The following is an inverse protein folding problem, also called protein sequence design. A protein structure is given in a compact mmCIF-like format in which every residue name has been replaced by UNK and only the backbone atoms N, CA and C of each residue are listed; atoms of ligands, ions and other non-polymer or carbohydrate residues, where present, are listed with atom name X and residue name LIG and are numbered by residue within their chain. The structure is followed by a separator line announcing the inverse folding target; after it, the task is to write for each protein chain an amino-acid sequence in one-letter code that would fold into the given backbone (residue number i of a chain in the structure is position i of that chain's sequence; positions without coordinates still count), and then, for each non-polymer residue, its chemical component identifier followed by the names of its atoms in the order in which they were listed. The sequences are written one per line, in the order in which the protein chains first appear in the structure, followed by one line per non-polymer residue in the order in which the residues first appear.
data_IF_325594128109
#
_entry.id   IF_325594128109
#
_cell.length_a   1.000
_cell.length_b   1.000
_cell.length_c   1.000
_cell.angle_alpha   90.00
_cell.angle_beta   90.00
_cell.angle_gamma   90.00
#
_symmetry.space_group_name_H-M   'P 1'
#
loop_
_entity.id
_entity.type
_entity.pdbx_description
1 polymer ?
#
# COMPACT_ATOMS: atom_id res chain seq x y z
N UNK A 1 -19.64 37.44 24.09
CA UNK A 1 -19.25 38.08 22.90
C UNK A 1 -18.37 36.96 22.14
N UNK A 2 -18.98 36.62 20.72
CA UNK A 2 -19.01 37.04 19.70
C UNK A 2 -17.71 37.51 19.27
N UNK A 3 -16.76 36.86 18.47
CA UNK A 3 -16.98 36.74 16.67
C UNK A 3 -16.42 35.58 16.50
N UNK A 4 -17.22 34.96 15.63
CA UNK A 4 -17.76 34.26 14.36
C UNK A 4 -16.61 34.22 12.91
N UNK A 5 -16.16 32.86 13.01
CA UNK A 5 -17.05 32.15 11.44
C UNK A 5 -16.34 32.09 10.32
N UNK A 6 -16.14 31.39 9.52
CA UNK A 6 -15.65 30.52 8.04
C UNK A 6 -14.48 30.73 7.90
N UNK A 7 -14.34 29.42 6.93
CA UNK A 7 -15.08 28.89 5.82
C UNK A 7 -14.86 27.04 5.73
N UNK A 8 -16.16 26.48 5.38
CA UNK A 8 -16.20 24.83 4.67
C UNK A 8 -16.38 25.39 3.43
N UNK A 9 -16.00 24.85 2.37
CA UNK A 9 -16.11 24.50 0.60
C UNK A 9 -16.25 22.96 0.62
N UNK A 10 -17.45 22.50 0.52
CA UNK A 10 -17.26 21.39 -0.74
C UNK A 10 -17.72 21.76 -1.83
N UNK A 11 -17.15 21.07 -3.17
CA UNK A 11 -17.80 20.98 -4.30
C UNK A 11 -17.09 19.69 -4.75
N UNK A 12 -18.24 18.86 -4.80
CA UNK A 12 -17.50 17.33 -5.52
C UNK A 12 -18.06 17.66 -7.23
N UNK A 13 -17.64 17.18 -8.22
CA UNK A 13 -18.02 17.37 -9.51
C UNK A 13 -17.30 15.58 -10.03
N UNK A 14 -19.30 15.33 -9.81
CA UNK A 14 -19.06 13.93 -10.97
C UNK A 14 -19.58 14.25 -11.78
N UNK A 15 -19.42 13.65 -12.99
CA UNK A 15 -19.89 13.92 -14.26
C UNK A 15 -20.61 12.59 -15.02
N UNK A 16 -21.90 12.30 -14.46
CA UNK A 16 -22.64 10.45 -15.17
C UNK A 16 -24.01 11.27 -15.77
N UNK A 17 -24.19 11.01 -16.84
CA UNK A 17 -24.99 11.35 -18.03
C UNK A 17 -25.47 9.91 -18.20
N UNK A 18 -26.70 9.81 -17.10
CA UNK A 18 -28.13 8.61 -17.45
C UNK A 18 -29.28 9.32 -18.67
N UNK A 19 -28.65 8.20 -19.57
CA UNK A 19 -29.72 8.22 -20.76
C UNK A 19 -30.40 7.40 -20.47
N UNK A 20 -32.37 7.46 -20.63
CA UNK A 20 -33.55 6.86 -20.03
C UNK A 20 -33.61 6.12 -21.35
N UNK A 21 -34.10 5.24 -20.98
CA UNK A 21 -34.94 4.55 -21.98
C UNK A 21 -36.28 3.68 -21.42
N UNK A 22 -37.03 4.05 -21.55
CA UNK A 22 -38.67 3.15 -21.56
C UNK A 22 -38.77 2.53 -22.55
N UNK A 23 -39.99 1.03 -22.43
CA UNK A 23 -39.89 0.60 -23.40
C UNK A 23 -41.96 0.54 -23.77
N UNK A 24 -42.00 0.44 -24.71
CA UNK A 24 -43.87 0.40 -25.60
C UNK A 24 -43.54 -0.89 -26.34
N UNK A 25 -44.63 -1.74 -25.92
CA UNK A 25 -44.94 -3.50 -26.56
C UNK A 25 -45.99 -2.71 -27.87
N UNK A 26 -46.21 -4.08 -28.56
CA UNK A 26 -47.43 -4.72 -28.97
C UNK A 26 -47.72 -4.53 -30.00
N UNK A 27 -47.69 -5.27 -31.47
CA UNK A 27 -48.83 -5.58 -32.03
C UNK A 27 -49.59 -4.73 -33.08
N UNK A 28 -49.44 -5.89 -34.12
CA UNK A 28 -50.64 -6.19 -34.62
C UNK A 28 -50.94 -5.61 -36.42
N UNK A 29 -50.86 -6.74 -37.51
CA UNK A 29 -52.10 -6.59 -38.52
C UNK A 29 -51.97 -5.98 -39.61
N UNK A 30 -52.28 -6.77 -40.68
CA UNK A 30 -52.48 -6.77 -42.30
C UNK A 30 -52.02 -5.71 -43.19
N UNK A 31 -52.31 -6.39 -44.51
CA UNK A 31 -52.98 -7.59 -45.32
C UNK A 31 -52.51 -6.85 -46.94
N UNK A 32 -52.57 -7.71 -47.69
CA UNK A 32 -52.44 -7.93 -49.35
C UNK A 32 -52.98 -6.73 -50.19
N UNK A 33 -52.01 -6.49 -51.22
CA UNK A 33 -52.00 -5.79 -52.75
C UNK A 33 -51.03 -6.59 -53.77
N UNK A 34 -51.59 -7.53 -54.16
CA UNK A 34 -51.57 -6.66 -55.51
C UNK A 34 -50.83 -6.29 -56.54
N UNK A 35 -50.03 -7.09 -57.74
CA UNK A 35 -49.83 -6.35 -59.26
C UNK A 35 -50.00 -5.13 -59.35
N UNK A 36 -48.95 -4.48 -60.09
CA UNK A 36 -49.14 -4.65 -61.71
C UNK A 36 -47.68 -4.41 -62.67
N UNK A 37 -47.63 -5.02 -63.77
CA UNK A 37 -46.51 -5.13 -64.76
C UNK A 37 -46.48 -3.57 -65.06
N UNK A 38 -45.22 -2.93 -65.75
CA UNK A 38 -45.34 -2.12 -66.50
C UNK A 38 -44.18 -2.59 -68.40
N UNK A 39 -44.25 -2.40 -69.14
CA UNK A 39 -43.84 -2.84 -70.52
C UNK A 39 -43.04 -1.27 -70.44
N UNK A 40 -41.07 -1.76 -71.09
CA UNK A 40 -40.99 -0.50 -72.30
C UNK A 40 -39.47 -0.53 -73.15
N UNK A 41 -39.93 -0.86 -74.27
CA UNK A 41 -38.75 -1.12 -75.19
C UNK A 41 -37.70 -0.50 -74.99
N UNK A 42 -36.20 -0.75 -75.37
CA UNK A 42 -35.86 -1.41 -76.72
C UNK A 42 -35.19 -0.06 -77.59
N UNK A 43 -33.93 -0.13 -77.95
CA UNK A 43 -33.23 0.19 -79.00
C UNK A 43 -31.87 -0.45 -78.61
N UNK A 44 -31.79 0.08 -80.48
CA UNK A 44 -30.99 -1.14 -80.71
C UNK A 44 -29.75 -0.30 -81.64
N UNK A 45 -28.19 -0.81 -81.73
CA UNK A 45 -27.55 -0.34 -82.89
C UNK A 45 -25.59 -1.02 -83.14
N UNK A 46 -25.99 -1.38 -83.95
CA UNK A 46 -24.69 -3.07 -84.47
C UNK A 46 -23.59 -1.89 -84.93
N UNK A 47 -21.98 -2.62 -84.12
CA UNK A 47 -21.16 -2.57 -85.82
C UNK A 47 -20.07 -3.36 -84.85
N UNK A 48 -19.45 -4.48 -85.20
CA UNK A 48 -18.59 -5.01 -86.81
C UNK A 48 -17.09 -4.50 -86.73
N UNK A 49 -16.57 -5.58 -86.87
CA UNK A 49 -15.48 -5.98 -88.00
C UNK A 49 -14.67 -7.19 -87.77
N UNK A 50 -15.54 -8.45 -88.53
CA UNK A 50 -14.11 -9.28 -89.28
C UNK A 50 -12.49 -9.25 -89.09
N UNK A 51 -11.77 -10.30 -89.19
CA UNK A 51 -11.84 -11.31 -89.50
C UNK A 51 -10.66 -12.02 -90.05
N UNK A 52 -10.06 -13.17 -89.61
CA UNK A 52 -9.74 -13.69 -90.92
C UNK A 52 -8.98 -15.40 -89.94
N UNK A 53 -9.37 -16.54 -90.84
CA UNK A 53 -9.16 -17.73 -91.16
C UNK A 53 -7.27 -18.27 -91.53
N UNK A 54 -7.49 -19.87 -91.26
CA UNK A 54 -7.11 -20.99 -92.23
C UNK A 54 -6.22 -22.00 -91.04
N UNK A 55 -6.76 -23.07 -91.53
CA UNK A 55 -6.80 -24.17 -92.70
C UNK A 55 -7.11 -25.85 -91.98
N UNK A 56 -8.19 -26.15 -92.92
CA UNK A 56 -7.88 -27.72 -93.52
C UNK A 56 -7.24 -28.41 -92.34
N UNK A 57 -7.85 -29.56 -92.41
CA UNK A 57 -8.68 -30.45 -93.29
C UNK A 57 -7.68 -32.40 -93.18
N UNK A 58 -8.56 -33.33 -93.16
CA UNK A 58 -8.57 -34.61 -93.00
C UNK A 58 -7.04 -35.49 -92.21
N UNK A 59 -7.32 -36.76 -91.71
CA UNK A 59 -8.61 -38.20 -92.51
C UNK A 59 -8.75 -38.87 -91.35
N UNK A 60 -9.94 -39.65 -91.40
CA UNK A 60 -10.24 -40.96 -91.32
C UNK A 60 -10.19 -41.44 -89.54
N UNK A 61 -11.42 -41.79 -89.55
CA UNK A 61 -11.63 -43.24 -88.90
C UNK A 61 -13.40 -43.57 -88.53
N UNK A 62 -13.96 -43.03 -89.78
CA UNK A 62 -15.09 -43.91 -89.95
C UNK A 62 -15.66 -45.53 -89.79
N UNK A 63 -16.15 -46.19 -88.92
CA UNK A 63 -16.16 -47.81 -88.26
C UNK A 63 -17.78 -47.64 -87.83
N UNK A 64 -18.74 -47.96 -89.20
CA UNK A 64 -20.09 -48.93 -88.74
C UNK A 64 -20.99 -48.95 -87.50
N UNK A 65 -21.57 -47.88 -87.67
CA UNK A 65 -22.94 -48.18 -86.91
C UNK A 65 -24.18 -49.06 -87.73
N UNK A 66 -24.58 -49.79 -87.14
CA UNK A 66 -25.32 -50.76 -88.27
C UNK A 66 -27.37 -49.95 -88.19
N UNK A 67 -27.08 -49.82 -89.30
CA UNK A 67 -28.80 -49.34 -90.18
C UNK A 67 -30.31 -50.03 -89.63
N UNK A 68 -30.80 -49.34 -88.41
CA UNK A 68 -31.99 -49.58 -88.42
C UNK A 68 -32.69 -49.18 -89.39
N UNK A 69 -34.24 -50.15 -89.60
CA UNK A 69 -34.90 -49.39 -90.58
C UNK A 69 -36.14 -47.97 -89.68
N UNK A 70 -36.62 -47.41 -91.08
CA UNK A 70 -37.23 -46.70 -90.96
C UNK A 70 -39.17 -46.69 -90.81
N UNK A 71 -39.39 -46.37 -90.00
CA UNK A 71 -40.64 -45.75 -89.93
C UNK A 71 -41.87 -45.90 -88.16
N UNK A 72 -42.28 -45.06 -87.96
CA UNK A 72 -43.55 -44.30 -86.97
C UNK A 72 -43.27 -44.30 -85.74
N UNK A 73 -43.51 -43.22 -85.06
CA UNK A 73 -44.11 -43.08 -83.55
C UNK A 73 -43.54 -43.60 -82.28
N UNK A 74 -43.46 -42.61 -81.62
CA UNK A 74 -43.14 -42.61 -79.88
C UNK A 74 -42.58 -43.24 -79.32
N UNK A 75 -41.32 -42.62 -78.87
CA UNK A 75 -40.22 -42.79 -77.72
C UNK A 75 -39.77 -41.77 -76.97
N UNK A 76 -39.75 -42.13 -76.15
CA UNK A 76 -39.55 -40.88 -74.47
C UNK A 76 -38.47 -39.79 -74.87
N UNK A 77 -38.43 -38.33 -74.62
CA UNK A 77 -37.42 -37.46 -74.15
C UNK A 77 -36.55 -38.41 -72.84
N UNK A 78 -35.55 -38.54 -73.27
CA UNK A 78 -35.03 -38.80 -72.11
C UNK A 78 -34.83 -36.76 -71.41
N UNK A 79 -35.40 -36.43 -70.97
CA UNK A 79 -35.10 -35.21 -70.27
C UNK A 79 -33.89 -35.36 -69.40
N UNK A 80 -32.65 -35.62 -69.90
CA UNK A 80 -31.66 -34.70 -68.97
C UNK A 80 -31.71 -33.37 -67.66
N UNK A 81 -32.71 -33.87 -66.68
CA UNK A 81 -33.02 -33.12 -65.35
C UNK A 81 -31.40 -32.50 -64.88
N UNK A 82 -30.91 -31.65 -65.33
CA UNK A 82 -29.84 -30.41 -64.79
C UNK A 82 -30.72 -30.39 -63.36
N UNK A 83 -30.14 -30.86 -62.52
CA UNK A 83 -30.40 -30.01 -61.41
C UNK A 83 -30.15 -28.47 -60.99
N UNK A 84 -30.87 -27.35 -60.92
CA UNK A 84 -30.09 -26.16 -61.15
C UNK A 84 -29.39 -26.58 -60.09
N UNK A 85 -27.56 -26.12 -60.65
CA UNK A 85 -26.63 -25.62 -60.04
C UNK A 85 -27.03 -24.65 -59.32
N UNK A 86 -27.06 -24.82 -57.77
CA UNK A 86 -27.57 -23.34 -56.89
C UNK A 86 -26.80 -23.11 -56.35
N UNK A 87 -26.32 -21.70 -55.97
CA UNK A 87 -25.21 -21.17 -55.08
C UNK A 87 -25.74 -21.61 -53.55
N UNK A 88 -24.10 -22.09 -52.99
CA UNK A 88 -24.16 -22.57 -51.72
C UNK A 88 -22.82 -22.40 -51.00
N UNK A 89 -23.27 -22.44 -49.57
CA UNK A 89 -21.64 -22.09 -49.06
C UNK A 89 -21.77 -23.32 -48.03
N UNK A 90 -19.87 -23.64 -48.17
CA UNK A 90 -19.62 -25.16 -47.78
C UNK A 90 -19.13 -24.46 -46.20
N UNK A 91 -19.47 -24.55 -45.42
CA UNK A 91 -18.87 -24.47 -43.73
C UNK A 91 -17.89 -25.57 -43.46
N UNK A 92 -16.69 -25.16 -43.26
CA UNK A 92 -15.73 -26.17 -42.93
C UNK A 92 -15.63 -26.01 -41.46
N UNK A 93 -15.85 -26.64 -40.72
CA UNK A 93 -15.53 -26.68 -39.56
C UNK A 93 -14.29 -26.97 -38.50
N UNK A 94 -13.69 -26.51 -38.24
CA UNK A 94 -12.12 -27.05 -37.84
C UNK A 94 -11.57 -26.69 -36.57
N UNK A 95 -11.21 -27.75 -35.97
CA UNK A 95 -10.35 -27.91 -34.76
C UNK A 95 -8.75 -28.54 -35.09
N UNK A 96 -7.92 -27.44 -34.45
CA UNK A 96 -6.32 -27.67 -34.12
C UNK A 96 -6.05 -27.69 -36.03
N UNK A 97 -6.79 -27.29 -36.48
CA UNK A 97 -6.46 -27.10 -38.33
C UNK A 97 -6.64 -28.33 -38.76
N UNK A 98 -7.32 -29.44 -38.23
CA UNK A 98 -7.76 -30.48 -38.84
C UNK A 98 -9.80 -30.19 -39.25
N UNK A 99 -9.80 -30.62 -40.16
CA UNK A 99 -11.41 -30.83 -40.49
C UNK A 99 -12.02 -31.25 -39.82
N UNK A 100 -13.42 -30.88 -38.84
CA UNK A 100 -13.76 -31.51 -38.00
C UNK A 100 -14.80 -31.96 -38.40
N UNK A 101 -15.87 -31.19 -38.93
CA UNK A 101 -16.88 -30.92 -39.41
C UNK A 101 -17.38 -30.31 -40.34
N UNK A 102 -18.10 -30.83 -42.13
CA UNK A 102 -18.62 -29.59 -42.76
C UNK A 102 -19.95 -29.77 -43.16
N UNK A 103 -20.33 -28.83 -43.49
CA UNK A 103 -22.36 -28.64 -43.79
C UNK A 103 -21.96 -27.75 -45.17
N UNK A 104 -23.04 -28.47 -45.85
CA UNK A 104 -23.68 -27.27 -47.78
C UNK A 104 -24.67 -26.98 -46.79
N UNK A 105 -24.51 -25.56 -47.45
CA UNK A 105 -26.15 -25.25 -47.18
C UNK A 105 -26.74 -23.92 -48.19
N UNK A 106 -27.71 -23.63 -48.41
CA UNK A 106 -28.42 -23.19 -49.76
C UNK A 106 -28.88 -21.67 -48.58
N UNK A 107 -29.36 -20.84 -49.23
CA UNK A 107 -29.65 -19.53 -49.09
C UNK A 107 -30.72 -19.38 -47.97
N UNK A 108 -31.36 -19.20 -47.41
CA UNK A 108 -32.21 -19.37 -45.89
C UNK A 108 -32.30 -20.68 -45.42
N UNK A 109 -31.36 -21.18 -45.32
CA UNK A 109 -31.00 -22.79 -44.43
C UNK A 109 -30.17 -22.20 -43.00
N UNK A 110 -30.19 -23.27 -42.24
CA UNK A 110 -29.76 -22.74 -40.79
C UNK A 110 -28.68 -23.83 -40.74
N UNK A 111 -27.64 -23.28 -40.28
CA UNK A 111 -26.02 -24.59 -39.40
C UNK A 111 -26.95 -25.15 -38.42
N UNK A 112 -26.60 -26.03 -38.56
CA UNK A 112 -26.42 -27.49 -37.40
C UNK A 112 -25.10 -26.95 -36.57
N UNK A 113 -25.55 -26.68 -34.83
CA UNK A 113 -24.27 -26.65 -34.09
C UNK A 113 -23.17 -27.97 -34.03
N UNK A 114 -22.33 -28.23 -34.52
CA UNK A 114 -21.98 -29.27 -34.39
C UNK A 114 -21.31 -29.61 -32.90
N UNK A 115 -21.09 -31.06 -32.13
CA UNK A 115 -20.60 -31.35 -31.48
C UNK A 115 -19.51 -30.55 -30.91
N UNK A 116 -19.69 -29.81 -29.45
CA UNK A 116 -18.77 -29.20 -29.29
C UNK A 116 -17.69 -29.85 -28.85
N UNK A 117 -16.13 -29.41 -29.48
CA UNK A 117 -15.04 -30.10 -28.92
C UNK A 117 -14.48 -30.28 -27.65
N UNK A 118 -14.35 -31.07 -27.46
CA UNK A 118 -13.48 -31.61 -25.53
C UNK A 118 -11.43 -31.18 -26.06
N UNK A 119 -11.13 -30.38 -25.17
CA UNK A 119 -10.04 -30.21 -24.77
C UNK A 119 -9.61 -30.38 -23.35
N UNK A 120 -8.49 -30.83 -22.99
CA UNK A 120 -8.22 -30.68 -21.62
C UNK A 120 -7.73 -29.41 -21.22
N UNK A 121 -7.87 -29.10 -20.27
CA UNK A 121 -7.98 -28.25 -19.32
C UNK A 121 -8.31 -26.45 -20.23
N UNK A 122 -8.95 -26.96 -21.42
CA UNK A 122 -9.84 -25.40 -21.89
C UNK A 122 -10.86 -25.71 -22.35
N UNK A 123 -11.85 -24.69 -21.93
CA UNK A 123 -13.12 -24.36 -22.33
C UNK A 123 -13.29 -23.77 -23.72
N UNK A 124 -14.31 -24.89 -24.26
CA UNK A 124 -14.70 -24.13 -25.58
C UNK A 124 -15.68 -23.21 -25.34
N UNK A 125 -15.20 -22.06 -26.22
CA UNK A 125 -15.83 -20.81 -26.52
C UNK A 125 -16.96 -20.36 -27.58
N UNK A 126 -16.58 -21.29 -28.55
CA UNK A 126 -18.03 -21.38 -29.83
C UNK A 126 -17.09 -21.29 -31.33
N UNK A 127 -17.70 -21.32 -32.36
CA UNK A 127 -17.07 -21.96 -33.39
C UNK A 127 -17.14 -19.99 -34.28
N UNK A 128 -15.92 -19.70 -34.67
CA UNK A 128 -15.71 -18.27 -35.20
C UNK A 128 -15.27 -18.24 -36.65
N UNK A 129 -15.88 -17.44 -37.16
CA UNK A 129 -15.38 -17.06 -38.62
C UNK A 129 -14.25 -16.01 -38.76
N UNK A 130 -12.97 -16.25 -39.23
CA UNK A 130 -11.66 -14.95 -39.08
C UNK A 130 -12.32 -13.87 -39.94
N UNK A 131 -11.79 -12.79 -39.33
CA UNK A 131 -11.98 -11.81 -39.88
C UNK A 131 -10.82 -11.18 -40.90
N UNK A 132 -11.43 -10.84 -42.13
CA UNK A 132 -10.82 -10.88 -43.16
C UNK A 132 -10.27 -9.54 -43.28
N UNK A 133 -10.59 -8.17 -41.55
CA UNK A 133 -9.64 -7.32 -41.64
C UNK A 133 -8.75 -7.28 -40.70
N UNK A 134 -7.56 -6.90 -40.60
CA UNK A 134 -6.56 -6.94 -39.68
C UNK A 134 -7.04 -6.27 -38.27
N UNK A 135 -7.32 -6.86 -37.35
CA UNK A 135 -7.77 -5.86 -35.84
C UNK A 135 -8.98 -6.41 -35.56
N UNK A 136 -9.93 -6.56 -36.62
CA UNK A 136 -11.04 -6.49 -36.29
C UNK A 136 -11.13 -8.09 -35.88
N UNK A 137 -12.49 -8.44 -34.52
CA UNK A 137 -12.50 -9.08 -33.91
C UNK A 137 -13.26 -10.25 -35.06
N UNK A 138 -12.91 -11.63 -34.68
CA UNK A 138 -13.69 -12.92 -35.60
C UNK A 138 -15.20 -13.09 -35.04
N UNK A 139 -15.54 -13.50 -36.14
CA UNK A 139 -17.47 -13.35 -35.72
C UNK A 139 -17.51 -15.07 -35.60
N UNK A 140 -18.61 -14.61 -34.22
CA UNK A 140 -18.96 -15.81 -33.55
C UNK A 140 -20.34 -15.99 -34.42
N UNK A 141 -20.37 -17.50 -34.75
CA UNK A 141 -21.38 -18.10 -35.42
C UNK A 141 -22.45 -18.43 -34.66
N UNK A 142 -23.74 -17.10 -34.70
CA UNK A 142 -25.05 -17.78 -34.62
C UNK A 142 -25.84 -18.63 -35.11
N UNK A 143 -25.88 -20.09 -34.54
CA UNK A 143 -26.72 -21.48 -35.55
C UNK A 143 -28.17 -21.14 -35.66
N UNK A 144 -28.77 -20.50 -34.91
CA UNK A 144 -30.35 -19.42 -35.18
C UNK A 144 -30.86 -19.09 -35.95
N UNK A 145 -29.59 -18.43 -36.98
CA UNK A 145 -29.87 -17.14 -38.04
C UNK A 145 -29.76 -18.24 -39.27
N UNK A 146 -30.49 -17.96 -39.94
CA UNK A 146 -30.65 -18.29 -41.29
C UNK A 146 -29.13 -17.77 -42.42
N UNK A 147 -28.36 -19.07 -43.35
CA UNK A 147 -27.34 -18.24 -43.64
C UNK A 147 -27.95 -17.54 -45.14
N UNK A 148 -27.25 -16.21 -45.07
CA UNK A 148 -27.57 -15.85 -46.34
C UNK A 148 -26.25 -16.10 -47.90
N UNK A 149 -26.41 -16.77 -48.84
CA UNK A 149 -25.71 -17.47 -50.02
C UNK A 149 -25.93 -15.96 -51.37
N UNK A 150 -24.99 -15.74 -51.52
CA UNK A 150 -24.77 -14.59 -52.68
C UNK A 150 -25.40 -15.48 -54.11
N UNK A 151 -25.94 -15.14 -54.51
CA UNK A 151 -26.67 -15.07 -56.12
C UNK A 151 -25.16 -14.93 -56.97
N UNK A 152 -24.50 -15.53 -57.15
CA UNK A 152 -24.09 -15.23 -58.33
C UNK A 152 -24.27 -16.12 -59.85
N UNK A 153 -23.76 -15.92 -61.05
CA UNK A 153 -24.57 -16.22 -62.35
C UNK A 153 -22.38 -15.72 -63.09
N UNK A 154 -22.14 -17.45 -63.50
CA UNK A 154 -22.56 -18.64 -63.31
C UNK A 154 -22.77 -19.21 -61.38
N UNK A 155 -23.60 -19.87 -60.65
CA UNK A 155 -23.61 -20.46 -59.50
C UNK A 155 -21.91 -21.23 -59.00
N UNK A 156 -21.88 -20.60 -57.98
CA UNK A 156 -20.53 -21.06 -57.22
C UNK A 156 -21.04 -21.53 -55.99
N UNK A 157 -19.87 -22.73 -55.84
CA UNK A 157 -19.61 -23.22 -54.24
C UNK A 157 -18.59 -22.69 -53.47
N UNK A 158 -19.25 -21.80 -52.23
CA UNK A 158 -17.91 -21.16 -51.51
C UNK A 158 -17.61 -21.52 -50.21
N UNK A 159 -16.58 -22.00 -50.33
CA UNK A 159 -15.87 -22.63 -49.05
C UNK A 159 -15.97 -22.04 -47.81
N UNK A 160 -15.92 -21.80 -46.40
CA UNK A 160 -16.18 -21.00 -45.16
C UNK A 160 -15.48 -21.86 -44.57
N UNK A 161 -14.17 -21.31 -44.16
CA UNK A 161 -13.55 -21.95 -42.82
C UNK A 161 -13.90 -21.28 -41.81
N UNK A 162 -14.58 -22.36 -40.65
CA UNK A 162 -14.69 -21.95 -38.92
C UNK A 162 -13.96 -22.58 -38.37
N UNK A 163 -13.30 -21.96 -36.77
CA UNK A 163 -12.49 -22.26 -35.99
C UNK A 163 -13.40 -22.48 -34.84
N UNK A 164 -12.90 -23.69 -34.55
CA UNK A 164 -13.52 -23.77 -32.44
C UNK A 164 -12.58 -22.73 -32.35
N UNK A 165 -12.97 -21.89 -31.21
CA UNK A 165 -11.71 -21.33 -30.05
C UNK A 165 -12.27 -21.71 -28.73
N UNK A 166 -10.82 -21.85 -28.32
CA UNK A 166 -11.39 -21.81 -26.71
C UNK A 166 -10.52 -20.89 -25.56
N UNK A 167 -10.44 -21.01 -24.67
CA UNK A 167 -10.46 -20.28 -23.53
C UNK A 167 -9.70 -21.13 -22.46
N UNK A 168 -8.82 -20.49 -21.20
CA UNK A 168 -8.26 -20.97 -20.02
C UNK A 168 -9.69 -22.08 -19.29
N UNK A 169 -9.65 -23.01 -18.91
CA UNK A 169 -10.79 -23.68 -17.86
C UNK A 169 -9.86 -23.08 -16.54
N UNK A 170 -10.59 -22.51 -15.94
CA UNK A 170 -10.47 -22.27 -14.29
C UNK A 170 -11.30 -22.53 -13.57
N UNK A 171 -11.41 -22.90 -12.38
CA UNK A 171 -11.80 -23.08 -10.83
C UNK A 171 -12.12 -21.59 -9.82
N UNK A 172 -13.27 -21.48 -9.68
CA UNK A 172 -13.54 -20.45 -8.95
C UNK A 172 -13.85 -21.00 -7.20
N UNK A 173 -12.71 -20.80 -6.20
CA UNK A 173 -12.17 -20.85 -5.06
C UNK A 173 -12.66 -19.40 -4.68
N UNK A 174 -14.01 -19.68 -3.80
CA UNK A 174 -14.52 -18.25 -3.17
C UNK A 174 -14.43 -18.73 -1.56
N UNK A 175 -13.51 -17.49 -1.34
CA UNK A 175 -13.08 -17.32 0.66
C UNK A 175 -14.34 -16.60 0.96
N UNK A 176 -15.12 -16.92 1.82
CA UNK A 176 -16.11 -16.72 2.23
C UNK A 176 -16.06 -16.56 4.40
N UNK A 177 -16.30 -15.75 4.63
CA UNK A 177 -17.12 -15.21 6.26
C UNK A 177 -18.47 -14.41 6.11
N UNK A 178 -19.08 -15.54 7.04
CA UNK A 178 -20.80 -15.00 7.01
C UNK A 178 -20.95 -15.29 5.85
N UNK A 179 -22.26 -14.23 5.26
CA UNK A 179 -23.23 -13.92 4.50
C UNK A 179 -22.24 -13.23 2.96
N UNK A 180 -20.54 -13.18 2.88
CA UNK A 180 -19.51 -12.22 2.08
C UNK A 180 -18.92 -13.37 1.84
N UNK A 181 -18.43 -12.78 0.74
CA UNK A 181 -17.32 -13.32 -0.04
C UNK A 181 -16.17 -12.24 0.27
N UNK A 182 -15.07 -12.88 0.41
CA UNK A 182 -13.96 -11.77 0.84
C UNK A 182 -13.45 -11.86 -0.36
N UNK A 183 -12.99 -12.91 -0.99
CA UNK A 183 -12.42 -12.90 -2.29
C UNK A 183 -12.58 -14.13 -2.90
N UNK A 184 -12.38 -14.06 -4.55
CA UNK A 184 -12.94 -15.24 -5.38
C UNK A 184 -10.67 -15.65 -5.54
N UNK A 185 -10.75 -16.70 -6.06
CA UNK A 185 -9.25 -16.92 -6.35
C UNK A 185 -9.71 -17.80 -7.64
N UNK A 186 -9.37 -17.32 -8.96
CA UNK A 186 -9.36 -18.77 -10.02
C UNK A 186 -7.86 -19.70 -9.87
N UNK A 187 -7.99 -20.95 -10.60
CA UNK A 187 -7.21 -21.76 -10.43
C UNK A 187 -7.42 -22.88 -11.49
N UNK A 188 -6.20 -23.18 -12.28
CA UNK A 188 -6.50 -24.15 -13.53
C UNK A 188 -6.79 -25.68 -12.50
N UNK A 189 -7.04 -26.77 -13.32
CA UNK A 189 -7.80 -28.20 -13.43
C UNK A 189 -6.74 -28.36 -12.44
N UNK A 190 -6.48 -29.22 -11.39
CA UNK A 190 -5.51 -29.86 -10.41
C UNK A 190 -4.90 -29.38 -10.17
N UNK A 191 -4.82 -27.55 -10.13
CA UNK A 191 -4.20 -26.97 -9.64
C UNK A 191 -4.90 -26.55 -7.95
N UNK A 192 -3.73 -26.12 -7.07
CA UNK A 192 -3.66 -25.91 -5.62
C UNK A 192 -4.12 -24.20 -5.48
N UNK A 193 -4.91 -23.82 -4.15
CA UNK A 193 -5.13 -22.83 -3.71
C UNK A 193 -4.47 -22.01 -2.53
N UNK A 194 -4.10 -21.23 -1.99
CA UNK A 194 -3.92 -20.52 -1.06
C UNK A 194 -4.55 -19.51 -0.43
N UNK A 195 -4.70 -18.69 0.94
CA UNK A 195 -4.97 -18.07 1.48
C UNK A 195 -4.83 -17.08 1.50
N UNK A 196 -3.29 -16.93 1.19
CA UNK A 196 -2.68 -15.30 0.77
C UNK A 196 -3.36 -13.82 0.32
N UNK A 197 -3.41 -13.03 1.03
CA UNK A 197 -4.36 -12.12 0.26
C UNK A 197 -5.66 -11.96 1.02
N UNK A 198 -6.19 -13.06 1.39
CA UNK A 198 -7.50 -13.04 1.43
C UNK A 198 -7.79 -11.89 2.74
N UNK A 199 -8.59 -10.79 2.55
CA UNK A 199 -9.17 -9.97 3.56
C UNK A 199 -9.76 -10.30 4.64
N UNK A 200 -9.24 -10.87 5.66
CA UNK A 200 -10.41 -11.26 6.66
C UNK A 200 -10.09 -10.60 8.09
N UNK A 201 -11.57 -9.88 8.86
CA UNK A 201 -11.33 -9.06 9.72
C UNK A 201 -12.96 -9.64 10.24
N UNK A 202 -12.64 -10.48 11.58
CA UNK A 202 -13.42 -10.86 12.43
C UNK A 202 -13.82 -9.84 13.37
N UNK A 203 -14.95 -9.58 13.34
CA UNK A 203 -15.82 -8.22 14.05
C UNK A 203 -16.95 -8.63 14.77
N UNK A 204 -16.96 -10.47 15.26
CA UNK A 204 -17.53 -10.71 16.21
C UNK A 204 -17.01 -10.61 17.35
N UNK A 205 -17.57 -10.27 18.32
CA UNK A 205 -16.66 -9.66 19.85
C UNK A 205 -16.67 -11.36 20.49
N UNK A 206 -15.10 -11.15 21.25
CA UNK A 206 -15.34 -12.87 21.84
C UNK A 206 -14.54 -14.14 20.64
N UNK A 207 -14.19 -13.52 19.10
CA UNK A 207 -14.17 -14.84 18.27
C UNK A 207 -12.69 -14.67 17.66
N UNK A 208 -11.91 -15.26 17.54
CA UNK A 208 -11.01 -15.68 16.46
C UNK A 208 -11.06 -16.35 14.92
N UNK A 209 -10.39 -16.23 13.57
CA UNK A 209 -9.97 -16.71 12.94
C UNK A 209 -9.27 -18.66 13.96
N UNK A 210 -9.73 -18.98 12.81
CA UNK A 210 -8.98 -20.54 13.36
C UNK A 210 -8.61 -21.01 12.35
N UNK A 211 -9.23 -21.20 10.95
CA UNK A 211 -8.85 -22.12 10.01
C UNK A 211 -10.07 -21.75 8.86
N UNK A 212 -9.82 -22.21 7.88
CA UNK A 212 -10.16 -22.29 6.45
C UNK A 212 -11.61 -23.83 6.26
N UNK A 213 -12.38 -23.72 5.57
CA UNK A 213 -12.94 -25.30 5.81
C UNK A 213 -14.07 -25.34 4.18
N UNK A 214 -13.96 -26.27 4.01
CA UNK A 214 -14.71 -26.48 3.12
C UNK A 214 -17.00 -26.30 3.50
N UNK A 215 -16.83 -26.38 4.72
CA UNK A 215 -18.03 -25.98 5.85
C UNK A 215 -18.46 -24.88 6.51
N UNK A 216 -18.90 -24.27 7.02
CA UNK A 216 -18.76 -23.29 7.96
C UNK A 216 -18.72 -23.68 9.62
N UNK A 217 -18.75 -24.87 9.46
CA UNK A 217 -18.19 -25.30 11.11
C UNK A 217 -17.52 -26.74 10.78
N UNK A 218 -17.04 -27.27 9.47
CA UNK A 218 -15.87 -28.38 9.12
C UNK A 218 -14.98 -28.32 10.21
N UNK A 219 -14.20 -29.27 9.27
CA UNK A 219 -12.41 -28.95 9.69
C UNK A 219 -11.54 -28.34 8.74
N UNK A 220 -10.14 -28.13 8.79
CA UNK A 220 -8.94 -27.37 8.43
C UNK A 220 -9.47 -27.86 7.03
N UNK A 221 -9.41 -27.01 5.71
CA UNK A 221 -8.71 -27.68 4.54
C UNK A 221 -8.03 -27.49 4.16
N UNK A 222 -7.06 -28.94 3.51
CA UNK A 222 -5.58 -28.70 3.20
C UNK A 222 -5.56 -28.30 1.95
N UNK A 223 -4.86 -27.21 1.79
CA UNK A 223 -4.46 -26.47 0.85
C UNK A 223 -3.54 -27.13 0.01
N UNK A 224 -2.71 -28.15 0.20
CA UNK A 224 -2.29 -29.38 -1.04
C UNK A 224 -3.25 -30.08 -1.75
N UNK A 225 -4.50 -30.20 -1.33
CA UNK A 225 -5.66 -30.61 -2.19
C UNK A 225 -6.11 -29.90 -4.03
N UNK A 226 -5.60 -31.05 -4.64
CA UNK A 226 -5.87 -30.44 -5.70
C UNK A 226 -7.25 -29.65 -6.35
N UNK A 227 -7.57 -29.04 -7.29
CA UNK A 227 -9.02 -28.25 -7.32
C UNK A 227 -9.47 -28.70 -8.69
N UNK A 228 -10.88 -29.63 -8.66
CA UNK A 228 -11.87 -29.86 -10.16
C UNK A 228 -12.64 -29.50 -10.00
N UNK A 229 -13.16 -28.70 -9.38
CA UNK A 229 -14.51 -27.84 -9.39
C UNK A 229 -14.55 -26.81 -8.77
N UNK A 230 -15.54 -25.79 -8.76
CA UNK A 230 -15.18 -24.53 -8.24
C UNK A 230 -15.54 -25.16 -6.60
N UNK A 231 -15.62 -24.24 -5.48
CA UNK A 231 -15.20 -24.36 -4.27
C UNK A 231 -15.13 -22.80 -3.28
N UNK A 232 -16.52 -23.06 -2.28
CA UNK A 232 -16.31 -22.31 -1.31
C UNK A 232 -15.60 -22.76 0.11
N UNK A 233 -14.98 -21.58 0.79
CA UNK A 233 -13.96 -22.00 1.68
C UNK A 233 -14.38 -20.97 3.02
N UNK A 234 -14.91 -21.59 3.79
CA UNK A 234 -15.89 -20.76 4.53
C UNK A 234 -14.65 -20.50 6.07
N UNK A 235 -14.61 -18.97 6.56
CA UNK A 235 -13.91 -19.19 7.20
C UNK A 235 -14.55 -19.84 9.25
N UNK A 236 -13.95 -21.00 9.49
CA UNK A 236 -14.53 -21.21 10.74
C UNK A 236 -13.37 -20.47 12.09
N UNK A 237 -14.55 -19.63 13.26
CA UNK A 237 -13.80 -19.00 14.15
C UNK A 237 -14.18 -19.55 15.29
N UNK A 238 -13.36 -19.41 16.07
CA UNK A 238 -13.28 -20.11 17.68
C UNK A 238 -14.09 -18.90 18.89
N UNK A 239 -13.92 -19.61 19.86
CA UNK A 239 -14.11 -18.60 20.90
C UNK A 239 -12.95 -18.19 21.43
N UNK A 240 -12.49 -16.79 21.72
CA UNK A 240 -11.16 -16.13 21.59
C UNK A 240 -11.32 -15.04 23.08
N UNK A 241 -10.45 -14.86 24.09
CA UNK A 241 -10.50 -13.84 25.03
C UNK A 241 -9.11 -13.24 24.45
N UNK A 242 -9.19 -11.75 24.42
CA UNK A 242 -8.44 -10.79 24.65
C UNK A 242 -8.03 -10.56 26.02
N UNK A 243 -6.59 -10.65 24.89
CA UNK A 243 -5.33 -9.97 26.24
C UNK A 243 -4.71 -8.59 25.50
N UNK A 244 -4.89 -8.06 26.50
CA UNK A 244 -4.25 -6.63 26.31
C UNK A 244 -3.07 -6.06 27.02
N UNK A 245 -2.80 -5.09 27.15
CA UNK A 245 -1.27 -4.87 27.95
C UNK A 245 -1.14 -3.26 28.19
N UNK A 246 -0.95 -3.11 29.20
CA UNK A 246 -0.57 -2.26 29.90
C UNK A 246 0.87 -1.69 30.15
N UNK A 247 1.37 -1.30 28.92
CA UNK A 247 3.53 -1.23 29.45
C UNK A 247 3.71 -0.51 30.33
N UNK A 248 2.76 0.23 30.96
CA UNK A 248 3.19 1.58 32.32
C UNK A 248 4.31 2.24 31.87
N UNK A 249 3.92 2.94 30.48
CA UNK A 249 4.81 3.79 29.95
C UNK A 249 5.99 3.59 29.15
N UNK A 250 6.19 2.44 29.05
CA UNK A 250 7.19 1.80 27.76
C UNK A 250 6.42 1.60 26.52
N UNK A 251 6.77 1.63 25.49
CA UNK A 251 6.41 1.13 24.47
C UNK A 251 5.03 0.57 24.18
N UNK A 252 3.90 0.79 23.04
CA UNK A 252 2.82 0.16 23.14
C UNK A 252 3.08 -0.97 22.56
N UNK A 253 2.69 -2.03 23.46
CA UNK A 253 1.80 -3.71 22.33
C UNK A 253 0.58 -4.03 21.87
N UNK A 254 0.45 -4.86 21.12
CA UNK A 254 -0.65 -4.60 20.29
C UNK A 254 -1.75 -5.86 21.08
N UNK A 255 -2.81 -5.98 21.09
CA UNK A 255 -3.40 -6.75 22.15
C UNK A 255 -3.55 -8.47 20.89
N UNK A 256 -3.72 -9.04 22.41
CA UNK A 256 -3.49 -10.82 21.33
C UNK A 256 -4.94 -11.17 21.73
N UNK A 257 -5.14 -11.94 20.91
CA UNK A 257 -6.85 -12.83 21.09
C UNK A 257 -6.37 -14.13 20.83
N UNK A 258 -6.72 -15.10 21.89
CA UNK A 258 -6.23 -16.31 22.43
C UNK A 258 -6.98 -17.21 22.74
N UNK A 259 -7.30 -18.41 21.45
CA UNK A 259 -8.46 -19.55 21.53
C UNK A 259 -8.59 -19.48 23.26
N UNK A 260 -10.00 -19.81 23.41
CA UNK A 260 -10.61 -20.23 24.61
C UNK A 260 -9.95 -21.65 25.18
N UNK A 261 -9.36 -21.28 26.75
CA UNK A 261 -8.71 -22.71 26.82
C UNK A 261 -6.91 -22.94 26.31
N UNK A 262 -6.58 -21.99 25.69
CA UNK A 262 -5.23 -21.98 25.34
C UNK A 262 -4.54 -21.49 26.16
N UNK A 263 -3.17 -21.70 25.81
CA UNK A 263 -2.06 -20.69 26.97
C UNK A 263 -1.58 -19.46 26.42
N UNK A 264 -1.11 -18.42 27.35
CA UNK A 264 -1.22 -17.22 26.72
C UNK A 264 0.45 -16.94 25.48
N UNK A 265 1.46 -17.82 26.49
CA UNK A 265 2.74 -17.82 25.00
C UNK A 265 3.17 -16.67 25.86
N UNK A 266 4.49 -16.64 25.54
CA UNK A 266 5.27 -15.26 25.28
C UNK A 266 5.04 -14.27 25.10
N UNK A 267 4.37 -13.36 25.48
CA UNK A 267 3.87 -11.83 25.33
C UNK A 267 5.36 -11.38 24.39
N UNK A 268 5.56 -9.92 23.64
CA UNK A 268 5.89 -9.24 23.41
C UNK A 268 6.91 -8.32 24.60
N UNK A 269 8.10 -7.98 24.38
CA UNK A 269 8.53 -7.06 25.55
C UNK A 269 8.64 -5.85 25.13
N UNK A 270 7.76 -4.74 25.72
CA UNK A 270 8.04 -3.55 25.50
C UNK A 270 9.52 -2.95 25.81
N UNK A 271 9.05 -1.66 25.79
CA UNK A 271 10.67 -0.91 25.86
C UNK A 271 10.27 0.48 26.69
N UNK A 272 11.13 0.79 27.29
CA UNK A 272 11.03 1.82 28.28
C UNK A 272 12.18 2.89 28.48
N UNK A 273 12.71 3.96 28.05
CA UNK A 273 14.23 4.44 28.38
C UNK A 273 14.41 4.75 30.00
N UNK A 274 15.46 4.43 30.59
CA UNK A 274 16.29 4.33 32.10
C UNK A 274 15.15 3.23 32.60
N UNK A 275 14.60 2.29 31.98
CA UNK A 275 14.03 1.12 32.66
C UNK A 275 14.31 -0.31 31.91
N UNK A 276 14.58 -1.48 32.77
CA UNK A 276 14.49 -2.95 31.93
C UNK A 276 13.51 -3.43 32.41
N UNK A 277 12.60 -3.98 31.86
CA UNK A 277 11.79 -5.02 31.54
C UNK A 277 11.78 -6.04 32.27
N UNK A 278 10.82 -6.63 32.80
CA UNK A 278 11.04 -7.66 33.61
C UNK A 278 10.12 -9.03 33.43
N UNK A 279 8.82 -8.78 33.09
CA UNK A 279 7.98 -9.23 33.40
C UNK A 279 6.42 -9.08 33.12
N UNK A 280 5.55 -9.64 32.42
CA UNK A 280 4.09 -9.12 32.43
C UNK A 280 3.29 -9.96 34.12
N UNK A 281 2.47 -9.10 34.59
CA UNK A 281 1.80 -9.63 35.71
C UNK A 281 0.57 -8.81 35.58
N UNK A 282 -0.74 -9.70 36.42
CA UNK A 282 -1.91 -9.76 36.53
C UNK A 282 -2.31 -8.38 36.73
N UNK A 283 -1.62 -7.95 37.85
CA UNK A 283 -1.84 -6.89 38.46
C UNK A 283 -0.50 -5.72 38.84
N UNK A 284 -1.42 -4.44 38.92
CA UNK A 284 0.33 -3.52 39.09
C UNK A 284 1.21 -3.92 40.11
N UNK A 285 2.44 -4.00 39.48
CA UNK A 285 3.36 -4.81 40.19
C UNK A 285 4.08 -6.50 41.05
N UNK A 286 2.78 -6.41 40.22
CA UNK A 286 2.09 -8.04 40.98
C UNK A 286 3.57 -9.30 40.28
N UNK A 287 3.59 -10.86 40.44
CA UNK A 287 4.08 -11.72 40.38
C UNK A 287 4.08 -12.05 38.85
N UNK A 288 5.17 -12.34 38.13
CA UNK A 288 5.40 -12.80 36.78
C UNK A 288 4.15 -13.71 36.46
N UNK A 289 3.12 -13.70 35.10
CA UNK A 289 2.74 -14.56 34.43
C UNK A 289 3.25 -15.45 33.41
N UNK A 290 3.09 -16.90 33.62
CA UNK A 290 4.14 -17.71 32.83
C UNK A 290 2.89 -17.82 31.98
N UNK A 291 4.15 -18.22 30.55
CA UNK A 291 4.15 -18.61 29.36
C UNK A 291 3.07 -19.66 29.51
N UNK A 292 2.64 -20.75 30.09
CA UNK A 292 1.97 -22.04 30.52
C UNK A 292 1.05 -21.57 30.79
N UNK A 293 0.23 -19.61 31.27
CA UNK A 293 -1.30 -19.77 31.85
C UNK A 293 -2.25 -19.48 30.65
N UNK A 294 -3.22 -20.58 30.93
CA UNK A 294 -3.97 -20.30 30.11
C UNK A 294 -5.04 -19.31 30.25
N UNK A 295 -5.84 -18.80 29.29
CA UNK A 295 -6.19 -17.67 29.49
C UNK A 295 -7.61 -18.15 28.79
N UNK A 296 -8.85 -17.89 30.11
CA UNK A 296 -10.13 -17.87 30.12
C UNK A 296 -11.28 -16.96 30.16
N UNK A 297 -10.85 -15.48 30.45
CA UNK A 297 -11.32 -14.45 30.44
C UNK A 297 -10.30 -13.61 29.74
N UNK A 298 -11.44 -12.32 29.56
CA UNK A 298 -10.15 -11.18 28.68
C UNK A 298 -9.97 -10.54 30.03
N UNK A 299 -8.53 -10.51 29.79
CA UNK A 299 -7.45 -9.73 30.76
C UNK A 299 -6.67 -8.52 30.59
N UNK A 300 -6.34 -8.00 31.26
CA UNK A 300 -5.08 -7.50 31.03
C UNK A 300 -4.03 -7.36 31.76
N UNK A 301 -2.37 -7.35 30.77
CA UNK A 301 -1.32 -7.77 31.53
C UNK A 301 -0.48 -6.12 31.68
N UNK A 302 0.09 -6.08 32.73
CA UNK A 302 0.78 -5.20 33.58
C UNK A 302 2.27 -5.18 33.52
N UNK A 303 2.68 -4.11 32.53
CA UNK A 303 4.47 -4.44 32.80
C UNK A 303 5.17 -4.05 34.06
N UNK A 304 5.86 -4.90 34.59
CA UNK A 304 6.75 -4.58 35.81
C UNK A 304 8.17 -4.21 35.13
N UNK A 305 8.80 -2.99 35.65
CA UNK A 305 10.03 -2.50 35.54
C UNK A 305 10.82 -2.48 36.51
N UNK A 306 12.29 -2.42 36.16
CA UNK A 306 13.07 -2.32 37.23
C UNK A 306 13.48 -1.11 37.02
N UNK A 307 14.15 0.40 37.68
CA UNK A 307 14.88 1.00 37.13
C UNK A 307 16.50 0.74 36.91
N UNK A 308 16.89 1.59 35.73
CA UNK A 308 18.20 1.16 35.13
C UNK A 308 19.46 2.17 36.01
N UNK A 309 20.06 1.40 36.00
CA UNK A 309 21.30 1.93 37.46
C UNK A 309 22.37 2.43 36.63
N UNK A 310 22.32 2.39 35.29
CA UNK A 310 22.87 3.46 34.41
C UNK A 310 22.92 4.30 33.87
N UNK A 311 21.51 5.14 34.02
CA UNK A 311 21.16 6.24 33.35
C UNK A 311 22.04 7.25 33.47
N UNK A 312 22.69 8.34 32.20
CA UNK A 312 23.39 9.36 31.66
C UNK A 312 22.95 10.09 32.76
N UNK A 313 23.92 11.51 33.06
CA UNK A 313 23.23 12.46 33.40
C UNK A 313 24.40 13.39 33.83
N UNK A 314 24.11 14.71 33.37
CA UNK A 314 25.23 15.78 32.85
C UNK A 314 25.62 16.66 34.94
N UNK A 315 26.65 17.01 34.94
CA UNK A 315 27.06 17.99 36.43
C UNK A 315 27.72 18.77 36.04
N UNK A 316 26.83 19.96 35.86
CA UNK A 316 27.14 21.38 35.65
C UNK A 316 28.34 22.51 36.32
N UNK A 317 29.61 22.38 36.20
CA UNK A 317 30.31 23.29 37.31
C UNK A 317 30.11 25.01 37.18
N UNK A 318 29.67 25.67 38.06
CA UNK A 318 29.35 27.34 37.81
C UNK A 318 29.99 28.02 38.21
N UNK A 319 30.88 28.90 38.03
CA UNK A 319 31.93 30.39 39.11
C UNK A 319 30.56 31.47 38.60
N UNK A 320 30.71 32.15 39.82
CA UNK A 320 30.20 33.66 39.63
C UNK A 320 31.18 33.93 39.21
N UNK A 321 30.89 35.40 38.31
CA UNK A 321 31.38 36.21 38.25
C UNK A 321 32.49 37.24 39.05
N UNK A 322 33.13 37.96 38.02
CA UNK A 322 33.98 39.17 38.98
C UNK A 322 33.21 40.20 38.77
N UNK A 323 32.48 40.69 37.95
CA UNK A 323 31.44 42.11 38.06
C UNK A 323 30.05 42.29 37.81
N UNK A 324 29.66 40.95 38.16
CA UNK A 324 28.30 40.88 38.64
C UNK A 324 27.94 39.45 39.16
N UNK A 325 26.40 39.31 39.12
CA UNK A 325 26.06 38.15 40.19
C UNK A 325 25.51 37.07 39.30
N UNK A 326 25.77 37.21 37.99
CA UNK A 326 25.81 35.69 37.36
C UNK A 326 26.73 34.85 37.18
N UNK A 327 27.10 33.70 36.57
CA UNK A 327 27.92 32.91 36.29
C UNK A 327 28.13 32.15 35.03
N UNK A 328 29.71 32.05 35.06
CA UNK A 328 29.99 31.24 33.51
C UNK A 328 30.01 30.07 33.83
N UNK A 329 30.24 29.15 32.78
CA UNK A 329 30.09 27.82 32.85
C UNK A 329 31.85 27.84 33.18
N UNK A 330 32.61 26.56 33.80
CA UNK A 330 33.36 26.31 33.92
C UNK A 330 33.90 24.97 33.26
N UNK A 331 33.26 23.76 33.94
CA UNK A 331 33.07 22.51 33.30
C UNK A 331 32.13 21.98 33.79
N UNK A 332 32.45 20.41 32.81
CA UNK A 332 31.31 19.35 33.57
C UNK A 332 31.85 18.05 33.55
N UNK A 333 30.76 17.52 34.09
CA UNK A 333 31.03 15.96 34.40
C UNK A 333 29.84 15.12 33.87
N UNK A 334 30.37 14.29 33.31
CA UNK A 334 29.27 13.17 33.04
C UNK A 334 29.43 11.57 33.97
N UNK A 335 27.89 11.86 34.38
CA UNK A 335 27.81 10.77 35.40
C UNK A 335 26.87 9.51 35.20
N UNK A 336 26.79 8.68 35.74
CA UNK A 336 25.62 7.38 35.61
C UNK A 336 24.75 7.72 37.24
N UNK A 337 23.88 6.44 37.21
CA UNK A 337 22.90 6.38 38.06
C UNK A 337 21.45 5.87 37.84
N UNK A 338 20.88 5.40 38.91
CA UNK A 338 19.61 5.15 39.12
C UNK A 338 18.47 5.90 38.32
N UNK A 339 17.63 5.26 37.73
CA UNK A 339 16.61 6.03 37.32
C UNK A 339 15.58 6.60 38.22
N UNK A 340 15.24 7.84 38.21
CA UNK A 340 14.37 7.74 39.54
C UNK A 340 15.09 8.31 40.83
N UNK A 341 16.35 7.86 40.98
CA UNK A 341 17.11 8.79 42.26
C UNK A 341 17.38 9.52 42.39
N UNK A 342 17.74 10.67 43.50
CA UNK A 342 18.76 11.42 43.33
C UNK A 342 19.41 11.96 42.70
N UNK A 343 20.63 13.22 41.69
CA UNK A 343 21.27 12.81 41.23
C UNK A 343 22.41 13.16 41.88
N UNK A 344 23.76 12.35 42.13
CA UNK A 344 24.76 12.79 42.99
C UNK A 344 25.53 13.81 41.98
N UNK A 345 26.27 14.55 42.86
CA UNK A 345 27.50 15.63 42.33
C UNK A 345 28.60 15.48 43.36
N UNK A 346 29.90 15.62 43.01
CA UNK A 346 31.20 16.23 43.64
C UNK A 346 31.55 17.75 44.09
N UNK A 347 31.67 18.39 44.84
CA UNK A 347 32.33 19.86 44.88
C UNK A 347 33.62 19.63 44.64
N UNK A 348 33.79 20.60 43.56
CA UNK A 348 35.16 21.00 43.22
C UNK A 348 35.77 22.02 44.16
N UNK A 349 37.23 22.35 43.73
CA UNK A 349 38.05 23.27 44.70
C UNK A 349 38.76 24.22 43.69
N UNK A 350 38.54 25.51 43.54
CA UNK A 350 38.95 26.45 42.36
C UNK A 350 39.34 27.15 43.19
N UNK A 351 40.70 27.97 42.84
CA UNK A 351 41.43 29.33 43.16
C UNK A 351 40.65 30.42 43.24
N UNK A 352 40.29 31.16 44.37
CA UNK A 352 39.37 31.88 44.70
C UNK A 352 37.88 32.16 45.07
N UNK A 353 37.42 30.55 44.98
CA UNK A 353 36.16 30.43 44.90
C UNK A 353 35.80 29.55 45.99
N UNK A 354 34.06 29.38 46.66
CA UNK A 354 33.85 28.22 47.26
C UNK A 354 32.70 27.87 47.12
N UNK A 355 32.34 26.70 47.31
CA UNK A 355 31.08 26.18 46.95
C UNK A 355 29.74 26.79 47.80
N UNK A 356 28.96 26.76 46.75
CA UNK A 356 27.77 27.94 47.71
C UNK A 356 26.44 26.10 47.42
N UNK A 357 26.03 25.98 46.33
CA UNK A 357 25.17 25.65 46.67
C UNK A 357 24.78 24.70 45.18
N UNK A 358 24.09 23.55 45.28
CA UNK A 358 23.68 22.86 44.01
C UNK A 358 22.25 22.55 44.00
N UNK A 359 21.74 22.32 42.55
CA UNK A 359 20.61 21.95 42.58
C UNK A 359 20.19 20.11 43.05
N UNK A 360 19.35 20.11 43.43
CA UNK A 360 18.52 18.80 43.58
C UNK A 360 17.66 18.26 42.70
N UNK A 361 18.26 17.28 41.95
CA UNK A 361 17.63 17.17 40.52
C UNK A 361 17.37 15.06 40.85
N UNK A 362 15.95 15.05 40.05
CA UNK A 362 15.91 13.48 40.00
C UNK A 362 16.85 13.01 38.44
N UNK A 363 17.43 12.10 38.51
CA UNK A 363 17.58 11.13 37.32
C UNK A 363 16.48 11.13 36.32
N UNK A 364 16.26 11.85 35.37
CA UNK A 364 15.35 11.92 34.09
C UNK A 364 15.65 9.82 33.50
N UNK A 365 14.76 9.06 33.34
CA UNK A 365 14.97 8.14 32.45
C UNK A 365 15.54 8.35 30.99
N UNK A 366 15.21 9.23 30.31
CA UNK A 366 16.05 9.65 28.80
C UNK A 366 17.00 10.05 29.28
N UNK A 367 18.07 10.20 30.39
CA UNK A 367 19.33 10.60 30.55
C UNK A 367 19.76 11.99 30.74
N UNK A 368 19.02 13.01 30.43
CA UNK A 368 18.69 14.45 29.76
C UNK A 368 19.22 15.30 31.05
N UNK A 369 18.85 14.69 32.85
CA UNK A 369 19.34 15.19 33.48
C UNK A 369 20.57 16.29 33.29
N UNK A 370 20.36 17.57 33.92
CA UNK A 370 21.39 18.42 34.82
C UNK A 370 21.54 19.05 35.95
N UNK A 371 22.54 18.48 36.59
CA UNK A 371 22.67 19.21 37.79
C UNK A 371 23.81 20.36 38.04
N UNK A 372 23.19 21.29 37.98
CA UNK A 372 24.19 22.91 38.06
C UNK A 372 24.74 23.08 39.78
N UNK A 373 26.16 23.05 39.96
CA UNK A 373 26.90 23.42 41.08
C UNK A 373 27.70 24.45 40.78
N UNK A 374 27.12 25.50 41.70
CA UNK A 374 27.79 26.65 42.22
C UNK A 374 28.57 27.11 42.94
N UNK A 375 30.06 27.63 42.93
CA UNK A 375 30.69 28.51 43.07
C UNK A 375 30.83 29.65 43.08
N UNK A 376 31.00 30.27 44.79
CA UNK A 376 30.92 32.04 44.85
C UNK A 376 32.66 32.56 44.98
N UNK A 377 32.44 33.60 44.33
CA UNK A 377 33.85 34.01 44.65
C UNK A 377 34.18 34.13 46.35
N UNK A 378 35.34 33.98 46.34
CA UNK A 378 35.77 34.81 47.88
C UNK A 378 35.94 35.94 47.84
N UNK A 379 35.30 36.90 48.79
CA UNK A 379 35.48 38.04 48.91
C UNK A 379 36.65 38.55 49.61
N UNK A 380 37.40 39.47 49.25
CA UNK A 380 38.47 40.22 50.11
C UNK A 380 38.38 41.94 50.20
N UNK A 381 39.02 42.20 51.69
CA UNK A 381 38.97 43.31 51.79
C UNK A 381 39.88 43.79 51.32
N UNK A 382 39.81 45.31 50.38
CA UNK A 382 40.30 45.54 49.39
C UNK A 382 40.53 47.24 49.97
N UNK A 383 41.87 47.66 51.02
CA UNK A 383 41.52 49.15 51.19
C UNK A 383 42.69 50.30 50.61
N UNK A 384 42.05 51.32 50.25
CA UNK A 384 43.43 52.17 49.35
C UNK A 384 43.59 53.11 50.42
N UNK A 385 45.01 53.72 50.56
CA UNK A 385 45.69 54.32 51.73
C UNK A 385 46.57 55.72 51.19
N UNK A 386 46.72 56.48 51.42
CA UNK A 386 47.81 57.68 50.95
C UNK A 386 48.54 58.04 52.67
N UNK A 387 49.36 58.83 52.20
CA UNK A 387 50.40 58.93 53.25
C UNK A 387 50.49 60.74 53.30
N UNK A 388 50.66 61.82 53.73
CA UNK A 388 50.98 62.82 54.50
C UNK A 388 52.58 62.94 55.10
N UNK A 389 52.46 63.80 54.85
CA UNK A 389 54.32 63.86 55.22
C UNK A 389 55.43 63.80 54.37
N UNK A 390 56.62 64.65 54.41
CA UNK A 390 57.85 64.01 53.98
C UNK A 390 58.62 62.76 54.60
N UNK A 391 58.33 62.31 55.48
CA UNK A 391 59.55 60.87 56.07
C UNK A 391 60.53 61.68 56.29
N UNK A 392 60.64 62.88 56.88
CA UNK A 392 61.79 63.38 57.57
C UNK A 392 61.62 62.95 58.86
N UNK A 393 62.83 63.67 59.84
CA UNK A 393 62.95 63.47 61.30
C UNK A 393 61.56 64.35 62.05
N UNK A 394 61.35 65.72 61.35
CA UNK A 394 60.72 66.74 61.86
C UNK A 394 59.19 66.26 61.17
N UNK A 395 59.27 65.60 60.16
CA UNK A 395 58.14 65.57 59.26
C UNK A 395 57.58 64.05 58.86
N UNK A 396 57.59 63.09 59.73
CA UNK A 396 57.10 61.55 59.57
C UNK A 396 55.97 61.45 58.34
N UNK A 397 55.78 60.27 58.00
CA UNK A 397 54.76 59.49 57.19
C UNK A 397 53.70 59.27 58.08
N UNK A 398 52.62 59.97 57.72
CA UNK A 398 51.02 60.11 58.53
C UNK A 398 50.35 59.24 57.35
N UNK A 399 50.02 57.90 57.65
CA UNK A 399 48.99 57.14 56.77
C UNK A 399 47.75 57.52 57.48
N UNK A 400 46.66 57.48 55.85
CA UNK A 400 45.12 58.00 56.19
C UNK A 400 44.62 56.71 55.34
N UNK A 401 43.50 56.28 55.86
CA UNK A 401 42.97 55.22 55.06
C UNK A 401 41.80 56.35 54.63
N UNK A 402 41.66 55.72 53.23
CA UNK A 402 40.55 56.63 51.76
C UNK A 402 38.96 55.93 51.65
N UNK A 403 39.51 54.56 51.62
CA UNK A 403 38.55 53.56 51.33
C UNK A 403 38.22 52.08 51.98
N UNK A 404 37.79 51.30 52.28
CA UNK A 404 37.98 49.87 52.20
C UNK A 404 36.15 49.35 51.58
N UNK A 405 36.56 48.75 50.66
CA UNK A 405 35.60 48.11 50.48
C UNK A 405 35.26 46.28 49.93
N UNK A 406 34.31 45.93 50.48
CA UNK A 406 34.94 44.22 50.04
C UNK A 406 34.71 44.01 48.70
N UNK A 407 35.80 42.89 47.95
CA UNK A 407 35.70 42.79 46.57
C UNK A 407 35.19 41.58 46.14
N UNK A 408 34.93 40.99 45.00
CA UNK A 408 35.39 39.43 44.94
C UNK A 408 36.68 39.27 44.01
N UNK A 409 37.24 38.25 44.88
CA UNK A 409 38.41 37.50 43.95
C UNK A 409 38.54 38.17 42.77
N UNK A 410 39.55 38.77 41.95
CA UNK A 410 39.88 39.00 40.79
C UNK A 410 38.79 40.38 40.18
N UNK A 411 38.39 40.89 40.90
CA UNK A 411 37.39 42.28 40.48
C UNK A 411 37.91 43.09 40.30
N UNK A 412 37.56 44.00 39.69
CA UNK A 412 38.44 45.43 38.58
C UNK A 412 38.40 45.75 40.46
N UNK A 413 40.08 46.86 40.13
CA UNK A 413 39.76 47.87 41.56
C UNK A 413 39.73 49.20 40.84
N UNK A 414 40.04 49.26 39.50
CA UNK A 414 39.51 50.45 39.04
C UNK A 414 38.97 51.78 39.23
N UNK A 415 37.81 51.16 39.76
CA UNK A 415 36.56 52.36 39.78
C UNK A 415 36.87 52.83 41.50
N UNK A 416 37.24 52.06 42.50
CA UNK A 416 37.45 52.30 43.39
C UNK A 416 38.76 53.51 43.48
N UNK A 417 40.31 53.10 42.69
CA UNK A 417 41.32 53.56 42.54
C UNK A 417 41.26 54.99 41.55
N UNK A 418 40.19 55.15 40.61
CA UNK A 418 40.01 55.85 39.80
C UNK A 418 39.12 57.63 40.85
N UNK A 419 38.26 56.75 41.22
CA UNK A 419 37.50 57.93 42.44
C UNK A 419 38.56 58.30 43.20
N UNK A 420 39.55 57.20 43.85
CA UNK A 420 40.44 57.91 45.14
C UNK A 420 41.65 59.41 44.02
N UNK A 421 41.87 59.04 43.10
CA UNK A 421 42.81 59.62 42.24
C UNK A 421 41.92 61.28 41.86
N UNK A 422 41.03 61.35 41.68
CA UNK A 422 39.98 62.02 41.20
C UNK A 422 39.70 62.88 42.32
N UNK A 423 39.39 62.64 43.66
CA UNK A 423 39.31 63.17 44.80
C UNK A 423 40.45 63.80 45.13
N UNK A 424 41.63 63.35 45.10
CA UNK A 424 43.06 63.64 45.92
C UNK A 424 44.41 63.30 44.70
N UNK A 425 44.28 63.96 43.36
CA UNK A 425 45.22 64.24 42.93
C UNK A 425 46.72 64.11 42.90
N UNK A 426 46.90 65.36 44.01
CA UNK A 426 48.12 65.14 44.43
C UNK A 426 48.55 64.05 45.28
N UNK A 427 48.08 63.11 45.45
CA UNK A 427 48.69 62.03 46.77
C UNK A 427 49.15 60.95 45.97
N UNK A 428 50.08 60.45 46.39
CA UNK A 428 50.67 58.72 46.01
C UNK A 428 49.71 57.85 46.91
N UNK A 429 49.24 56.77 45.53
CA UNK A 429 48.82 56.11 46.67
C UNK A 429 49.33 54.61 46.25
N UNK A 430 48.20 53.89 47.40
CA UNK A 430 49.07 52.59 47.76
C UNK A 430 48.22 51.58 48.05
N UNK A 431 48.66 50.28 47.32
CA UNK A 431 47.80 49.35 47.69
C UNK A 431 48.00 47.79 49.24
N UNK A 432 49.35 48.86 49.94
CA UNK A 432 49.31 48.72 51.13
C UNK A 432 50.14 49.49 51.81
N UNK A 433 50.77 49.65 53.47
CA UNK A 433 51.56 50.30 53.87
C UNK A 433 52.89 49.75 53.76
N UNK A 434 52.77 48.83 53.51
CA UNK A 434 54.31 48.19 53.20
C UNK A 434 54.99 48.35 51.69
N UNK A 435 54.07 48.42 50.79
CA UNK A 435 53.91 48.51 49.06
C UNK A 435 55.14 49.97 49.13
N UNK A 436 56.51 49.51 49.04
CA UNK A 436 57.03 50.80 48.60
C UNK A 436 56.90 51.19 46.77
N UNK A 437 55.81 50.76 46.47
CA UNK A 437 55.24 50.94 44.88
C UNK A 437 54.00 51.32 44.80
N UNK A 438 54.03 53.24 44.94
CA UNK A 438 53.05 54.16 44.88
C UNK A 438 52.43 53.95 43.07
N UNK A 439 51.59 53.74 43.25
CA UNK A 439 50.45 54.29 41.72
C UNK A 439 49.96 55.65 41.91
N UNK A 440 50.04 55.99 40.47
CA UNK A 440 50.14 57.65 40.34
C UNK A 440 49.12 57.74 38.84
#
# INVERSE_FOLDING_TARGET
MRETRKVLAFLLALLVVLNTVTPFAYAETGSIGESQEEVIEGIDQQQKDETDVDSSQRHDLEKELPQLPDDQSGGPVIKRIISPVVNTYTYIFMVDAEEWERQTVQDGELLIEPEAPEKENLRFIGWFIESDIPGEPDIQIDFDQPVSVAEEEPPVNTDIEVYAKFDELLYNVEFVYGDKILKTKEVSPGGTVDDSGVPLNVTEEGKVFSHWSETPDGSAFDFSTPIHEDKSLYAVTKNAWIVTFDSKGGSAVLPKHIEDGNELGTPESPTRAGYVFKHWSLTDGGSAVPANYVVTENITLYAVWEAGTNTCYKVIHWQENAEDDDYTFEEQDIRTGTTGATATYESKSYTGFHFSHADDTTISANGDTVVNVYYKRNVHTFTIEYRTGSGGWFDPYVWHTYSTTPLKYGQSTAAQYNAAVAEYPYYSWYTSRTSNTSYS
#
